data_IF_501481235543
#
_entry.id   IF_501481235543
#
_cell.length_a   1.000
_cell.length_b   1.000
_cell.length_c   1.000
_cell.angle_alpha   90.00
_cell.angle_beta   90.00
_cell.angle_gamma   90.00
#
_symmetry.space_group_name_H-M   'P 1'
#
loop_
_entity.id
_entity.type
_entity.pdbx_description
1 polymer ?
#
# COMPACT_ATOMS: atom_id res chain seq x y z
N UNK A 1 -27.78 27.92 19.21
CA UNK A 1 -27.34 27.21 20.64
C UNK A 1 -26.41 26.37 20.45
N UNK A 2 -24.76 26.67 20.94
CA UNK A 2 -23.59 25.63 21.07
C UNK A 2 -22.51 26.79 21.01
N UNK A 3 -22.39 27.77 20.95
CA UNK A 3 -21.12 28.77 20.70
C UNK A 3 -20.59 29.15 22.65
N UNK A 4 -21.85 29.97 23.32
CA UNK A 4 -21.46 29.75 24.89
C UNK A 4 -21.42 28.86 25.30
N UNK A 5 -21.75 27.55 25.71
CA UNK A 5 -21.29 26.16 26.14
C UNK A 5 -19.99 25.90 25.93
N UNK A 6 -19.44 26.06 24.50
CA UNK A 6 -18.80 25.48 23.99
C UNK A 6 -16.87 26.61 24.76
N UNK A 7 -17.14 27.82 24.51
CA UNK A 7 -16.83 28.86 25.69
C UNK A 7 -16.43 28.86 26.71
N UNK A 8 -17.57 28.37 27.74
CA UNK A 8 -18.03 27.53 29.05
C UNK A 8 -16.89 26.49 28.87
N UNK A 9 -16.92 24.90 28.04
CA UNK A 9 -16.03 24.61 28.34
C UNK A 9 -14.49 24.88 28.23
N UNK A 10 -14.20 25.75 27.23
CA UNK A 10 -12.86 26.07 27.28
C UNK A 10 -12.35 27.19 28.42
N UNK A 11 -13.01 27.77 28.42
CA UNK A 11 -12.71 28.62 29.73
C UNK A 11 -12.71 27.67 31.13
N UNK A 12 -12.91 26.47 31.25
CA UNK A 12 -12.46 25.70 32.37
C UNK A 12 -11.94 24.82 32.14
N UNK A 13 -11.28 24.43 30.74
CA UNK A 13 -10.17 22.99 30.23
C UNK A 13 -8.66 24.33 30.87
N UNK A 14 -8.87 25.92 30.32
CA UNK A 14 -7.45 26.10 30.65
C UNK A 14 -7.48 26.68 32.08
N UNK A 15 -8.22 26.51 33.14
CA UNK A 15 -8.55 26.98 34.44
C UNK A 15 -7.72 26.15 35.14
N UNK A 16 -8.05 24.79 34.86
CA UNK A 16 -7.86 23.73 35.37
C UNK A 16 -5.94 22.94 34.89
N UNK A 17 -5.60 23.07 35.87
CA UNK A 17 -4.50 22.00 36.17
C UNK A 17 -4.05 21.01 35.06
N UNK A 18 -3.74 20.54 34.18
CA UNK A 18 -4.02 18.88 33.18
C UNK A 18 -3.61 18.25 34.27
N UNK A 19 -5.08 17.38 34.88
CA UNK A 19 -4.83 16.38 35.82
C UNK A 19 -4.00 15.00 34.86
N UNK A 20 -3.83 15.20 33.52
CA UNK A 20 -3.03 14.45 32.71
C UNK A 20 -1.57 14.97 32.03
N UNK A 21 -0.58 14.53 32.51
CA UNK A 21 0.59 15.46 31.45
C UNK A 21 1.10 14.40 30.04
N UNK A 22 0.98 14.75 29.03
CA UNK A 22 1.52 13.84 28.18
C UNK A 22 3.15 13.67 28.35
N UNK A 23 3.02 12.33 28.07
CA UNK A 23 4.62 11.73 28.09
C UNK A 23 5.31 12.88 27.03
N UNK A 24 6.61 13.24 27.05
CA UNK A 24 7.38 13.67 26.55
C UNK A 24 7.41 13.17 25.11
N UNK A 25 7.36 11.83 25.18
CA UNK A 25 7.37 11.27 23.41
C UNK A 25 6.43 10.71 22.94
N UNK A 26 5.18 11.47 23.69
CA UNK A 26 3.45 11.64 22.85
C UNK A 26 3.95 11.80 21.39
N UNK A 27 3.93 13.14 21.14
CA UNK A 27 4.20 13.67 19.98
C UNK A 27 5.13 12.97 18.87
N UNK A 28 6.17 12.47 19.14
CA UNK A 28 6.86 11.21 18.48
C UNK A 28 6.24 9.81 18.18
N UNK A 29 5.88 9.56 19.63
CA UNK A 29 4.72 8.30 19.03
C UNK A 29 3.88 8.26 18.04
N UNK A 30 2.79 9.44 18.10
CA UNK A 30 1.91 9.52 16.96
C UNK A 30 1.89 10.21 15.52
N UNK A 31 3.16 10.84 15.84
CA UNK A 31 3.69 11.14 14.46
C UNK A 31 4.38 10.01 13.65
N UNK A 32 4.91 8.97 14.08
CA UNK A 32 5.92 7.76 14.11
C UNK A 32 4.27 6.92 13.37
N UNK A 33 3.27 6.70 14.31
CA UNK A 33 2.22 5.62 13.83
C UNK A 33 1.31 6.13 11.86
N UNK A 34 1.09 7.76 12.67
CA UNK A 34 0.55 8.09 11.39
C UNK A 34 1.20 8.02 10.04
N UNK A 35 2.58 8.47 10.27
CA UNK A 35 3.55 8.37 8.70
C UNK A 35 3.61 7.08 8.43
N UNK A 36 4.02 5.82 9.19
CA UNK A 36 3.85 4.40 8.95
C UNK A 36 2.40 4.15 8.07
N UNK A 37 1.91 4.54 8.83
CA UNK A 37 0.17 4.22 7.72
C UNK A 37 -0.39 5.38 6.58
N UNK A 38 0.48 6.23 6.74
CA UNK A 38 0.83 6.73 5.23
C UNK A 38 1.37 6.26 4.37
N UNK A 39 2.53 6.02 4.69
CA UNK A 39 3.63 5.18 4.05
C UNK A 39 3.02 3.76 3.07
N UNK A 40 2.63 2.95 4.18
CA UNK A 40 1.74 1.64 3.53
C UNK A 40 1.43 2.36 2.72
N UNK A 41 -0.09 3.01 2.67
CA UNK A 41 -1.01 3.32 1.75
C UNK A 41 -0.30 4.09 0.55
N UNK A 42 0.71 5.06 0.71
CA UNK A 42 1.63 5.63 -0.44
C UNK A 42 1.85 4.02 -1.78
N UNK A 43 2.89 3.02 -0.57
CA UNK A 43 3.53 1.89 -1.52
C UNK A 43 2.46 1.00 -1.73
N UNK A 44 1.55 0.91 -1.16
CA UNK A 44 0.57 0.22 -1.65
C UNK A 44 -0.10 0.46 -3.37
N UNK A 45 -0.53 1.69 -2.61
CA UNK A 45 -1.03 2.73 -4.00
C UNK A 45 0.02 2.55 -5.10
N UNK A 46 1.57 2.67 -5.07
CA UNK A 46 2.67 3.13 -6.25
C UNK A 46 2.57 2.05 -6.67
N UNK A 47 2.32 0.62 -6.11
CA UNK A 47 2.30 -1.06 -6.17
C UNK A 47 1.43 -1.60 -7.24
N UNK A 48 -0.11 -0.96 -6.83
CA UNK A 48 -0.66 -1.79 -7.54
C UNK A 48 -1.41 -0.30 -9.11
N UNK A 49 -0.75 0.45 -8.79
CA UNK A 49 -0.77 1.50 -10.15
C UNK A 49 0.36 0.62 -11.16
N UNK A 50 1.04 0.65 -10.68
CA UNK A 50 2.62 0.08 -11.43
C UNK A 50 2.18 -1.38 -11.63
N UNK A 51 1.81 -2.27 -11.57
CA UNK A 51 1.21 -3.74 -11.74
C UNK A 51 -0.15 -3.40 -12.61
N UNK A 52 -1.02 -2.47 -12.60
CA UNK A 52 -2.23 -2.20 -13.25
C UNK A 52 -1.82 -1.55 -14.71
N UNK A 53 -0.61 -1.00 -14.78
CA UNK A 53 -0.05 -1.01 -16.27
C UNK A 53 0.50 -1.66 -16.79
N UNK A 54 1.51 -2.91 -16.31
CA UNK A 54 2.08 -3.63 -16.86
C UNK A 54 1.19 -4.43 -17.25
N UNK A 55 -0.06 -4.80 -15.90
CA UNK A 55 -1.08 -5.85 -16.80
C UNK A 55 -2.25 -5.42 -18.12
N UNK A 56 -2.30 -4.04 -18.11
CA UNK A 56 -3.16 -3.79 -19.22
C UNK A 56 -1.94 -3.70 -20.50
N UNK A 57 -0.55 -3.52 -20.49
CA UNK A 57 0.31 -3.15 -21.12
C UNK A 57 0.44 -4.79 -22.12
N UNK A 58 0.26 -5.57 -21.02
CA UNK A 58 -0.23 -7.03 -21.30
C UNK A 58 -1.12 -7.37 -22.22
N UNK A 59 -1.96 -6.64 -21.65
CA UNK A 59 -3.62 -7.53 -22.13
C UNK A 59 -3.69 -6.35 -23.84
N UNK A 60 -3.23 -5.27 -23.65
CA UNK A 60 -2.93 -4.85 -25.39
C UNK A 60 -2.07 -5.72 -26.39
N UNK A 61 -1.23 -6.22 -25.75
CA UNK A 61 -0.16 -6.70 -26.57
C UNK A 61 -0.66 -8.11 -26.91
N UNK A 62 -1.51 -9.04 -25.93
CA UNK A 62 -2.06 -9.77 -26.34
C UNK A 62 -3.51 -10.18 -27.05
N UNK A 63 -3.93 -9.07 -27.05
CA UNK A 63 -4.92 -8.72 -28.03
C UNK A 63 -4.85 -8.41 -29.24
N UNK A 64 -3.60 -8.18 -29.29
CA UNK A 64 -2.77 -7.09 -30.91
C UNK A 64 -2.45 -8.64 -31.50
N UNK A 65 -1.96 -9.56 -30.87
CA UNK A 65 -1.25 -10.60 -30.93
C UNK A 65 -2.42 -11.65 -31.24
N UNK A 66 -3.57 -11.71 -30.81
CA UNK A 66 -4.89 -12.80 -31.20
C UNK A 66 -5.22 -12.34 -32.69
N UNK A 67 -5.19 -10.91 -33.03
CA UNK A 67 -5.22 -10.46 -34.53
C UNK A 67 -4.55 -10.89 -35.23
N UNK A 68 -3.50 -11.10 -34.93
CA UNK A 68 -1.89 -11.54 -35.85
C UNK A 68 -2.04 -13.03 -36.42
N UNK A 69 -1.91 -13.45 -34.83
CA UNK A 69 -1.88 -14.93 -35.16
C UNK A 69 -2.76 -15.33 -33.53
N UNK A 70 -4.18 -15.58 -34.44
CA UNK A 70 -4.91 -16.47 -33.04
C UNK A 70 -4.38 -18.09 -32.93
N UNK A 71 -3.65 -18.86 -33.46
CA UNK A 71 -3.74 -19.90 -33.29
C UNK A 71 -2.46 -20.04 -32.09
N UNK A 72 -1.57 -18.87 -32.35
CA UNK A 72 -0.62 -18.98 -31.35
C UNK A 72 -0.73 -18.32 -30.15
N UNK A 73 -2.22 -17.38 -30.00
CA UNK A 73 -2.40 -17.71 -28.52
C UNK A 73 -3.41 -18.16 -28.05
N UNK A 74 -4.20 -19.37 -28.94
CA UNK A 74 -4.83 -20.12 -27.78
C UNK A 74 -4.12 -21.41 -27.76
N UNK A 75 -3.08 -21.92 -28.21
CA UNK A 75 -1.88 -22.95 -28.11
C UNK A 75 -1.26 -21.99 -26.31
N UNK A 76 -0.50 -21.00 -26.41
CA UNK A 76 -0.39 -20.47 -25.37
C UNK A 76 -1.22 -20.53 -24.00
N UNK A 77 -2.43 -20.24 -24.33
CA UNK A 77 -3.44 -19.81 -23.55
C UNK A 77 -3.67 -21.53 -22.79
N UNK A 78 -4.01 -22.45 -23.93
CA UNK A 78 -4.09 -24.05 -23.48
C UNK A 78 -2.96 -24.53 -23.13
N UNK A 79 -1.50 -24.05 -22.92
CA UNK A 79 -0.17 -24.72 -22.20
C UNK A 79 -0.47 -23.83 -20.79
N UNK A 80 -0.80 -22.72 -20.66
CA UNK A 80 -1.29 -21.97 -19.41
C UNK A 80 -2.16 -22.78 -18.47
N UNK A 81 -3.17 -23.37 -19.08
CA UNK A 81 -4.38 -23.66 -18.83
C UNK A 81 -4.07 -25.30 -17.93
N UNK A 82 -3.20 -26.01 -19.50
CA UNK A 82 -2.76 -27.59 -18.51
C UNK A 82 -1.88 -27.06 -17.51
N UNK A 83 -0.80 -26.21 -17.40
CA UNK A 83 -0.25 -26.29 -15.72
C UNK A 83 -0.75 -25.17 -14.85
N UNK A 84 -1.76 -25.07 -14.85
CA UNK A 84 -2.56 -23.75 -14.11
C UNK A 84 -1.89 -23.48 -12.91
N UNK A 85 -1.65 -25.04 -12.06
CA UNK A 85 -0.72 -25.15 -10.97
C UNK A 85 0.77 -24.54 -10.97
N UNK A 86 1.48 -24.74 -11.68
CA UNK A 86 2.66 -23.99 -12.15
C UNK A 86 3.06 -22.86 -12.52
N UNK A 87 1.75 -22.38 -13.55
CA UNK A 87 1.97 -20.87 -13.99
C UNK A 87 1.24 -19.99 -12.68
N UNK A 88 0.67 -20.36 -12.15
CA UNK A 88 -0.39 -19.76 -10.87
C UNK A 88 0.89 -19.33 -9.62
N UNK A 89 1.88 -20.24 -9.08
CA UNK A 89 2.95 -20.77 -8.35
C UNK A 89 3.78 -19.16 -8.94
N UNK A 90 4.43 -19.55 -10.48
CA UNK A 90 4.82 -18.35 -10.94
C UNK A 90 4.72 -17.25 -10.62
N UNK A 91 3.54 -16.76 -10.99
CA UNK A 91 2.76 -15.54 -11.00
C UNK A 91 3.03 -15.12 -9.60
N UNK A 92 2.22 -15.87 -8.63
CA UNK A 92 2.69 -15.95 -7.09
C UNK A 92 3.86 -15.85 -6.64
N UNK A 93 4.98 -16.31 -7.15
CA UNK A 93 6.31 -15.52 -6.65
C UNK A 93 6.81 -14.52 -7.16
N UNK A 94 6.47 -14.43 -8.26
CA UNK A 94 6.88 -13.22 -9.37
C UNK A 94 6.22 -11.68 -8.52
N UNK A 95 5.09 -11.87 -8.33
CA UNK A 95 4.01 -10.88 -7.64
C UNK A 95 4.80 -10.67 -5.89
N UNK A 96 5.01 -11.67 -5.45
CA UNK A 96 5.50 -11.57 -4.04
C UNK A 96 6.97 -11.28 -4.32
N UNK A 97 7.88 -10.87 -4.74
CA UNK A 97 9.46 -10.55 -5.30
C UNK A 97 9.04 -9.25 -5.04
N UNK A 98 7.87 -8.57 -6.61
CA UNK A 98 8.25 -7.64 -6.61
C UNK A 98 7.17 -6.60 -5.18
N UNK A 99 5.95 -7.44 -4.79
CA UNK A 99 5.41 -6.80 -3.70
C UNK A 99 6.46 -6.73 -2.42
N UNK A 100 7.24 -7.71 -2.36
CA UNK A 100 7.94 -7.10 -1.18
C UNK A 100 9.32 -6.32 -1.16
N UNK A 101 9.89 -6.10 -2.67
CA UNK A 101 10.79 -5.25 -3.39
C UNK A 101 10.11 -3.89 -3.01
N UNK A 102 8.66 -3.63 -3.61
CA UNK A 102 8.33 -1.89 -3.60
C UNK A 102 7.08 -2.20 -1.75
N UNK A 103 6.77 -2.79 -1.17
CA UNK A 103 6.12 -2.39 0.12
C UNK A 103 6.40 -2.97 0.61
N UNK A 104 7.13 -3.84 1.19
CA UNK A 104 7.54 -4.53 2.68
C UNK A 104 9.24 -4.54 2.83
N UNK A 105 9.79 -3.82 1.74
CA UNK A 105 11.31 -3.86 2.46
C UNK A 105 11.55 -2.44 2.66
N UNK A 106 10.76 -1.77 1.73
CA UNK A 106 10.59 0.20 1.80
C UNK A 106 9.98 0.13 3.41
N UNK A 107 8.82 -0.50 3.49
CA UNK A 107 8.40 -0.38 5.08
C UNK A 107 9.62 -1.01 6.47
N UNK A 108 9.84 -1.79 6.00
CA UNK A 108 11.14 -3.16 7.01
C UNK A 108 12.09 -1.83 6.93
N UNK A 109 12.39 -1.16 6.44
CA UNK A 109 14.06 0.20 6.32
C UNK A 109 13.53 1.15 6.62
N UNK A 110 12.26 1.61 6.55
CA UNK A 110 11.97 2.70 6.79
C UNK A 110 12.09 3.05 8.21
N UNK A 111 12.07 1.98 9.46
CA UNK A 111 12.06 1.94 11.00
C UNK A 111 13.69 2.12 11.40
N UNK A 112 14.39 2.31 10.62
CA UNK A 112 15.70 1.65 10.56
C UNK A 112 16.39 3.41 10.46
N UNK A 113 15.91 4.29 9.42
CA UNK A 113 16.15 4.99 9.07
C UNK A 113 15.70 6.20 10.32
N UNK A 114 15.19 6.26 10.73
CA UNK A 114 14.33 6.69 12.36
C UNK A 114 15.63 6.56 13.47
N UNK A 115 16.42 5.91 13.91
CA UNK A 115 16.81 5.63 15.06
C UNK A 115 18.24 6.27 14.70
N UNK A 116 18.67 6.54 14.24
CA UNK A 116 20.14 6.97 13.36
C UNK A 116 19.66 8.95 13.75
#
# INVERSE_FOLDING_TARGET
MKTEELDKIIEKSFKTEPGFVLPADFARKVTFSMMRREQWKSDLNEYLFLTAVILSLVSVAVGLYYYIDKEFVMRALAFASGNIIQVIFALFLLNFIFFADRVLLRLLFSRWRTNN
#
